data_IF_256034276730
#
_entry.id   IF_256034276730
#
_cell.length_a   1.000
_cell.length_b   1.000
_cell.length_c   1.000
_cell.angle_alpha   90.00
_cell.angle_beta   90.00
_cell.angle_gamma   90.00
#
_symmetry.space_group_name_H-M   'P 1'
#
loop_
_entity.id
_entity.type
_entity.pdbx_description
1 polymer ?
#
# COMPACT_ATOMS: atom_id res chain seq x y z
N UNK A 1 6.21 6.18 -9.93
CA UNK A 1 6.78 6.09 -9.10
C UNK A 1 6.81 4.29 -9.17
N UNK A 2 5.74 3.63 -8.99
CA UNK A 2 5.78 2.26 -9.17
C UNK A 2 6.21 1.92 -10.80
N UNK A 3 6.20 2.33 -11.58
CA UNK A 3 6.72 2.04 -12.58
C UNK A 3 8.69 2.13 -12.71
N UNK A 4 9.25 2.67 -12.09
CA UNK A 4 10.53 2.47 -11.73
C UNK A 4 10.86 1.54 -11.39
N UNK A 5 10.07 0.12 -11.33
CA UNK A 5 10.19 -1.30 -10.53
C UNK A 5 9.82 -2.09 -11.90
N UNK A 6 9.46 -1.73 -12.83
CA UNK A 6 8.02 -2.42 -13.45
C UNK A 6 8.87 -3.23 -14.36
N UNK A 7 9.63 -2.75 -14.86
CA UNK A 7 10.87 -3.36 -16.13
C UNK A 7 12.21 -3.45 -15.29
N UNK A 8 12.51 -3.74 -13.98
CA UNK A 8 13.65 -4.40 -12.92
C UNK A 8 13.90 -6.15 -13.64
N UNK A 9 14.47 -6.61 -14.26
CA UNK A 9 15.00 -8.04 -13.93
C UNK A 9 14.59 -8.83 -12.57
N UNK A 10 13.70 -9.72 -12.46
CA UNK A 10 13.60 -10.21 -11.24
C UNK A 10 12.91 -9.97 -10.42
N UNK A 11 12.14 -8.74 -10.68
CA UNK A 11 11.34 -7.78 -9.58
C UNK A 11 10.08 -8.22 -10.23
N UNK A 12 9.24 -8.66 -8.95
CA UNK A 12 7.59 -8.62 -9.17
C UNK A 12 6.76 -7.43 -8.94
N UNK A 13 6.16 -7.18 -9.45
CA UNK A 13 5.15 -6.11 -9.45
C UNK A 13 3.46 -6.58 -9.61
N UNK A 14 2.53 -5.95 -9.12
CA UNK A 14 1.70 -5.99 -9.17
C UNK A 14 0.69 -4.61 -9.23
N UNK A 15 -0.34 -4.72 -9.65
CA UNK A 15 -1.09 -3.25 -9.57
C UNK A 15 -2.71 -3.69 -9.85
N UNK A 16 -3.48 -2.98 -9.13
CA UNK A 16 -5.03 -3.19 -8.88
C UNK A 16 -5.70 -2.12 -8.70
N UNK A 17 -7.00 -1.55 -9.18
CA UNK A 17 -7.42 -0.78 -9.21
C UNK A 17 -9.31 -0.48 -8.41
N UNK A 18 -9.93 0.52 -7.99
CA UNK A 18 -11.69 0.29 -7.96
C UNK A 18 -11.82 1.51 -8.22
N UNK A 19 -13.01 1.99 -8.64
CA UNK A 19 -13.53 3.21 -8.90
C UNK A 19 -14.29 3.31 -7.81
N UNK A 20 -14.11 4.38 -6.73
CA UNK A 20 -15.05 4.94 -6.21
C UNK A 20 -15.80 6.29 -6.55
N UNK A 21 -17.04 6.24 -6.24
CA UNK A 21 -18.02 7.23 -6.90
C UNK A 21 -18.05 8.66 -5.71
N UNK A 22 -17.66 9.25 -6.01
CA UNK A 22 -17.12 10.81 -5.18
C UNK A 22 -15.80 10.98 -5.83
N UNK A 23 -15.63 12.32 -5.36
CA UNK A 23 -14.19 13.08 -5.14
C UNK A 23 -13.41 11.99 -3.85
N UNK A 24 -12.11 12.40 -3.97
CA UNK A 24 -11.30 11.36 -2.93
C UNK A 24 -9.72 11.68 -3.40
N UNK A 25 -9.42 12.31 -2.03
CA UNK A 25 -8.19 12.97 -2.29
C UNK A 25 -7.04 11.89 -1.44
N UNK A 26 -5.79 11.38 -1.62
CA UNK A 26 -4.99 10.69 -1.25
C UNK A 26 -4.36 10.20 0.19
N UNK A 27 -4.95 11.22 0.88
CA UNK A 27 -4.71 11.51 2.67
C UNK A 27 -6.16 10.79 3.17
N UNK A 28 -7.09 10.91 2.87
CA UNK A 28 -8.13 9.86 2.65
C UNK A 28 -8.48 8.19 2.27
N UNK A 29 -7.43 8.15 1.39
CA UNK A 29 -7.32 6.67 0.67
C UNK A 29 -6.51 6.44 1.55
N UNK A 30 -5.10 6.53 1.85
CA UNK A 30 -3.91 6.56 2.83
C UNK A 30 -5.02 5.83 4.31
N UNK A 31 -5.55 7.00 4.49
CA UNK A 31 -5.94 6.67 6.17
C UNK A 31 -7.26 5.33 5.87
N UNK A 32 -8.17 5.62 4.67
CA UNK A 32 -9.13 4.23 4.66
C UNK A 32 -8.41 2.93 4.28
N UNK A 33 -7.56 2.95 3.53
CA UNK A 33 -6.87 1.48 3.36
C UNK A 33 -5.90 1.23 4.91
N UNK A 34 -5.02 1.95 5.22
CA UNK A 34 -4.21 1.30 6.34
C UNK A 34 -5.00 1.46 8.15
N UNK A 35 -6.37 1.97 8.03
CA UNK A 35 -7.35 2.07 8.64
C UNK A 35 -8.30 0.55 9.13
N UNK A 36 -8.54 -0.07 7.78
CA UNK A 36 -9.42 -0.83 7.65
C UNK A 36 -8.94 -2.37 8.57
N UNK A 37 -9.96 -3.10 9.31
CA UNK A 37 -9.88 -4.26 9.78
C UNK A 37 -8.83 -5.58 9.74
N UNK A 38 -8.89 -5.53 8.09
CA UNK A 38 -7.89 -6.50 7.46
C UNK A 38 -6.59 -5.96 7.17
N UNK A 39 -5.80 -4.95 7.46
CA UNK A 39 -4.52 -4.21 8.31
C UNK A 39 -4.73 -4.41 9.91
N UNK A 40 -5.70 -3.79 9.87
CA UNK A 40 -5.58 -3.75 12.11
C UNK A 40 -5.25 -5.66 12.17
N UNK A 41 -5.70 -6.80 11.81
CA UNK A 41 -5.04 -7.74 11.67
C UNK A 41 -3.41 -8.30 11.30
N UNK A 42 -2.99 -7.60 9.96
CA UNK A 42 -1.61 -7.56 9.68
C UNK A 42 -0.86 -6.73 10.88
N UNK A 43 -1.45 -5.73 11.53
CA UNK A 43 -0.77 -4.83 12.47
C UNK A 43 -0.53 -5.39 13.34
N UNK A 44 -1.22 -6.44 13.99
CA UNK A 44 -0.92 -7.57 15.25
C UNK A 44 -0.05 -8.04 14.77
N UNK A 45 0.53 -8.71 13.51
CA UNK A 45 1.50 -9.88 13.45
C UNK A 45 2.68 -8.70 13.22
N UNK A 46 2.73 -7.75 12.66
CA UNK A 46 4.01 -6.31 12.45
C UNK A 46 4.21 -6.07 14.07
N UNK A 47 3.56 -6.05 14.84
CA UNK A 47 3.44 -5.40 16.15
C UNK A 47 4.46 -6.55 17.32
N UNK A 48 3.64 -7.56 16.66
CA UNK A 48 4.46 -8.70 17.73
C UNK A 48 5.34 -9.20 17.34
N UNK A 49 6.15 -8.71 15.43
CA UNK A 49 7.28 -8.86 15.34
C UNK A 49 8.38 -7.83 15.40
N UNK A 50 8.13 -6.81 15.45
CA UNK A 50 8.44 -5.39 15.86
C UNK A 50 8.59 -5.21 17.02
N UNK A 51 8.12 -5.84 18.17
CA UNK A 51 7.78 -5.31 19.57
C UNK A 51 7.60 -3.43 19.67
N UNK A 52 6.53 -3.30 19.01
CA UNK A 52 6.27 -1.75 18.73
C UNK A 52 5.14 -1.70 18.57
N UNK A 53 4.12 -1.01 19.04
CA UNK A 53 2.82 -0.69 19.29
C UNK A 53 2.48 -0.06 17.66
N UNK A 54 1.41 0.09 17.01
CA UNK A 54 1.32 0.41 15.73
C UNK A 54 -0.60 1.02 16.03
N UNK A 55 -0.21 2.38 16.10
CA UNK A 55 -1.41 3.86 16.11
C UNK A 55 -1.75 3.76 15.25
N UNK A 56 -3.45 4.07 15.56
CA UNK A 56 -4.31 4.94 14.34
C UNK A 56 -3.73 6.32 13.90
N UNK A 57 -3.19 6.55 15.48
CA UNK A 57 -2.44 8.25 15.07
C UNK A 57 -1.32 8.05 14.28
N UNK A 58 -0.67 7.00 13.89
CA UNK A 58 0.98 6.75 13.26
C UNK A 58 0.22 6.93 11.55
N UNK A 59 -0.95 5.97 11.62
CA UNK A 59 -1.20 6.21 10.25
C UNK A 59 -1.59 7.44 9.64
N UNK A 60 -2.28 8.10 10.78
CA UNK A 60 -3.05 9.67 10.65
C UNK A 60 -2.60 11.03 10.30
N UNK A 61 -0.87 10.30 10.79
CA UNK A 61 0.79 11.24 10.61
C UNK A 61 0.70 11.01 8.94
N UNK A 62 0.98 9.97 9.03
CA UNK A 62 1.28 9.59 7.65
C UNK A 62 0.48 9.60 6.06
N UNK A 63 -0.72 9.95 6.67
CA UNK A 63 -1.65 10.27 5.77
C UNK A 63 -1.71 12.12 5.44
N UNK A 64 -1.52 12.52 6.76
CA UNK A 64 -1.25 14.15 6.18
C UNK A 64 0.01 14.44 6.01
N UNK A 65 1.16 13.72 6.07
CA UNK A 65 2.40 14.36 5.57
C UNK A 65 3.22 14.20 6.43
N UNK A 66 2.79 14.02 7.71
CA UNK A 66 3.15 14.93 8.63
C UNK A 66 4.40 13.91 9.28
N UNK A 67 4.57 12.45 8.61
CA UNK A 67 5.70 11.33 9.05
C UNK A 67 5.53 10.62 8.00
N UNK A 68 7.25 10.60 8.09
CA UNK A 68 8.10 9.84 6.78
C UNK A 68 7.87 8.24 7.20
N UNK A 69 7.64 7.74 8.12
CA UNK A 69 7.66 6.34 8.90
C UNK A 69 6.65 6.22 9.53
N UNK A 70 5.74 4.95 9.18
CA UNK A 70 4.69 4.05 9.71
C UNK A 70 5.43 2.66 9.60
N UNK A 71 5.28 2.10 11.02
CA UNK A 71 5.23 0.64 11.16
C UNK A 71 6.24 0.09 10.65
N UNK A 72 6.98 -0.99 10.02
CA UNK A 72 8.14 -1.32 9.40
C UNK A 72 8.70 -0.69 7.98
N UNK A 73 7.53 0.66 7.45
CA UNK A 73 7.63 1.08 6.12
C UNK A 73 7.97 2.66 6.62
N UNK A 74 8.81 3.27 5.30
CA UNK A 74 9.48 4.54 4.91
C UNK A 74 8.86 5.03 4.11
N UNK A 75 8.54 6.46 3.69
CA UNK A 75 7.91 6.79 2.51
C UNK A 75 9.22 6.85 1.53
N UNK A 76 9.29 6.37 0.23
CA UNK A 76 10.41 6.50 -0.90
C UNK A 76 10.39 7.33 -1.53
N UNK A 77 8.60 7.75 -1.63
CA UNK A 77 8.35 8.85 -2.97
C UNK A 77 6.90 9.52 -2.01
N UNK A 78 6.94 10.43 -2.13
CA UNK A 78 5.37 11.13 -1.81
C UNK A 78 5.12 12.31 -3.42
N UNK A 79 3.80 12.28 -3.57
CA UNK A 79 3.81 13.50 -4.35
C UNK A 79 2.11 13.60 -4.12
N UNK A 80 1.05 14.85 -4.32
CA UNK A 80 0.04 15.12 -4.29
C UNK A 80 -0.68 14.13 -4.25
N UNK A 81 -0.72 13.11 -5.03
CA UNK A 81 -1.86 12.19 -5.34
C UNK A 81 -1.39 10.67 -5.32
N UNK A 82 0.01 10.25 -4.87
CA UNK A 82 0.02 9.32 -4.96
C UNK A 82 1.68 9.31 -3.99
N UNK A 83 1.57 7.71 -3.28
CA UNK A 83 2.41 7.50 -2.07
C UNK A 83 3.52 6.40 -2.87
N UNK A 84 4.57 5.87 -2.59
CA UNK A 84 5.31 4.96 -2.47
C UNK A 84 5.96 5.13 -1.01
N UNK A 85 5.84 3.40 -0.46
CA UNK A 85 6.70 2.88 0.54
C UNK A 85 7.15 1.67 0.57
N UNK A 86 8.58 1.69 1.01
CA UNK A 86 9.89 0.88 1.13
C UNK A 86 9.63 0.08 2.79
N UNK A 87 9.31 -1.04 2.54
CA UNK A 87 9.52 -2.04 3.74
C UNK A 87 11.45 -1.33 4.26
N UNK A 88 11.46 -1.63 6.01
CA UNK A 88 12.73 -1.63 6.31
C UNK A 88 13.85 -2.62 5.59
N UNK A 89 13.36 -3.19 4.92
CA UNK A 89 14.20 -4.42 4.56
C UNK A 89 14.91 -3.86 3.22
N UNK A 90 14.29 -3.06 2.20
CA UNK A 90 14.82 -2.44 1.12
C UNK A 90 14.14 -3.16 0.00
N UNK A 91 13.37 -4.05 0.21
CA UNK A 91 12.59 -5.22 -0.47
C UNK A 91 11.10 -5.46 -0.95
N UNK A 92 10.28 -4.89 -0.25
CA UNK A 92 8.88 -4.90 -1.01
C UNK A 92 8.51 -2.92 -0.75
N UNK A 93 8.02 -2.88 -1.55
CA UNK A 93 6.98 -1.81 -2.05
C UNK A 93 6.05 -1.41 -2.11
N UNK A 94 5.11 -0.61 -1.47
CA UNK A 94 3.68 -0.66 -1.56
C UNK A 94 3.18 0.87 -1.69
N UNK A 95 2.43 0.94 -2.84
CA UNK A 95 2.04 2.18 -3.82
C UNK A 95 0.79 2.65 -3.86
N UNK A 96 0.03 3.38 -3.27
CA UNK A 96 -1.34 3.79 -3.08
C UNK A 96 -1.16 5.38 -4.54
N UNK A 97 -2.56 5.48 -4.95
CA UNK A 97 -2.74 6.78 -5.54
C UNK A 97 -3.92 6.58 -6.09
N UNK A 98 -4.39 8.42 -6.06
CA UNK A 98 -5.70 8.46 -6.65
C UNK A 98 -6.04 9.25 -7.92
N UNK A 99 -6.71 9.20 -8.63
CA UNK A 99 -7.03 9.89 -10.14
C UNK A 99 -8.22 10.15 -10.03
N UNK A 100 -8.44 11.49 -10.39
CA UNK A 100 -9.77 11.84 -10.65
C UNK A 100 -10.20 11.19 -12.12
N UNK A 101 -11.83 10.99 -12.49
CA UNK A 101 -12.15 10.04 -13.92
C UNK A 101 -13.22 11.13 -14.14
N UNK A 102 -13.75 11.23 -15.11
CA UNK A 102 -14.58 11.68 -15.43
C UNK A 102 -16.39 11.41 -14.60
N UNK A 103 -17.35 11.84 -15.06
CA UNK A 103 -18.29 11.67 -14.10
C UNK A 103 -18.72 11.32 -12.56
N UNK A 104 -17.83 12.31 -11.92
CA UNK A 104 -17.32 12.86 -10.53
C UNK A 104 -17.13 11.14 -9.88
N UNK A 105 -16.05 10.40 -10.66
CA UNK A 105 -15.37 9.34 -9.71
C UNK A 105 -14.05 9.58 -9.16
N UNK A 106 -13.73 9.06 -8.06
CA UNK A 106 -12.22 8.96 -8.28
C UNK A 106 -11.66 7.03 -8.49
N UNK A 107 -10.24 7.17 -9.09
CA UNK A 107 -9.97 6.02 -9.14
C UNK A 107 -8.95 5.53 -8.45
N UNK A 108 -8.99 4.79 -7.37
CA UNK A 108 -8.16 4.74 -6.48
C UNK A 108 -7.07 3.39 -7.04
N UNK A 109 -5.93 3.72 -6.80
CA UNK A 109 -4.75 2.52 -7.24
C UNK A 109 -3.91 2.23 -6.20
N UNK A 110 -3.73 0.79 -5.82
CA UNK A 110 -2.78 0.15 -5.05
C UNK A 110 -2.06 -0.90 -5.64
N UNK A 111 -0.91 -0.94 -5.83
CA UNK A 111 0.26 -1.80 -6.69
C UNK A 111 1.32 -1.68 -5.43
N UNK A 112 2.01 -2.94 -5.90
CA UNK A 112 3.32 -3.87 -4.86
C UNK A 112 4.66 -3.74 -5.72
N UNK A 113 5.25 -3.69 -5.48
CA UNK A 113 6.73 -4.24 -5.72
C UNK A 113 7.52 -4.92 -4.91
N UNK A 114 8.02 -6.16 -5.61
CA UNK A 114 8.63 -7.25 -4.53
C UNK A 114 10.58 -7.31 -5.55
N UNK A 115 11.39 -6.34 -5.02
CA UNK A 115 12.81 -6.57 -5.34
C UNK A 115 13.66 -8.01 -4.73
N UNK A 116 13.98 -8.71 -5.31
CA UNK A 116 15.26 -9.61 -5.03
C UNK A 116 16.43 -8.95 -4.67
N UNK A 117 17.38 -9.49 -3.72
CA UNK A 117 18.65 -9.50 -3.18
C UNK A 117 19.28 -9.15 -4.65
N UNK A 118 20.42 -8.32 -4.42
CA UNK A 118 21.27 -8.17 -5.56
C UNK A 118 21.78 -9.60 -6.23
N UNK A 119 21.70 -9.49 -7.81
CA UNK A 119 22.15 -10.81 -8.03
C UNK A 119 21.55 -12.19 -8.21
N UNK A 120 20.26 -11.97 -6.91
CA UNK A 120 19.33 -13.19 -6.55
C UNK A 120 18.52 -13.13 -7.14
N UNK A 121 17.61 -14.44 -8.01
CA UNK A 121 15.81 -14.32 -8.18
C UNK A 121 15.18 -14.41 -6.69
N UNK A 122 13.59 -13.67 -7.15
CA UNK A 122 12.51 -14.22 -6.46
C UNK A 122 12.99 -15.64 -5.64
N UNK A 123 12.44 -15.58 -4.17
CA UNK A 123 12.67 -16.68 -3.66
C UNK A 123 11.17 -17.18 -3.89
N UNK A 124 11.82 -18.73 -3.55
CA UNK A 124 10.69 -19.70 -3.81
C UNK A 124 9.28 -19.58 -3.10
N UNK A 125 9.78 -19.42 -2.03
CA UNK A 125 8.84 -19.06 -0.66
C UNK A 125 8.02 -17.82 -0.55
N UNK A 126 8.67 -16.66 -1.60
CA UNK A 126 8.45 -15.40 -1.84
C UNK A 126 6.95 -15.67 -2.62
N UNK A 127 7.41 -16.75 -4.18
CA UNK A 127 6.53 -16.94 -5.19
C UNK A 127 5.34 -17.57 -4.40
N UNK A 128 5.05 -18.52 -3.81
CA UNK A 128 4.42 -19.68 -3.09
C UNK A 128 3.76 -18.26 -2.54
N UNK A 129 3.53 -17.31 -1.72
CA UNK A 129 3.06 -16.43 -1.18
C UNK A 129 2.22 -14.98 -2.41
N UNK A 130 2.85 -14.82 -3.67
CA UNK A 130 2.28 -14.00 -4.42
C UNK A 130 0.88 -14.25 -4.37
N UNK A 131 0.29 -15.54 -5.35
CA UNK A 131 -1.00 -15.33 -4.80
C UNK A 131 -2.13 -14.80 -3.78
N UNK A 132 -1.76 -15.40 -2.77
CA UNK A 132 -2.37 -14.76 -1.28
C UNK A 132 -2.29 -13.40 -1.45
N UNK A 133 -0.65 -12.62 -1.63
CA UNK A 133 -0.61 -11.55 -1.36
C UNK A 133 -1.31 -10.95 -2.53
N UNK A 134 -2.11 -11.24 -4.21
CA UNK A 134 -2.92 -10.67 -5.10
C UNK A 134 -4.21 -10.32 -4.25
N UNK A 135 -4.54 -11.51 -3.84
CA UNK A 135 -6.38 -11.72 -2.94
C UNK A 135 -5.97 -10.55 -1.79
N UNK A 136 -5.22 -10.55 -1.05
CA UNK A 136 -4.86 -9.86 0.27
C UNK A 136 -5.33 -8.43 -0.51
N UNK A 137 -4.08 -7.82 -1.42
CA UNK A 137 -4.27 -6.54 -1.87
C UNK A 137 -5.58 -6.50 -2.39
N UNK A 138 -6.43 -7.12 -3.61
CA UNK A 138 -7.52 -6.48 -4.06
C UNK A 138 -8.62 -6.20 -2.80
N UNK A 139 -8.37 -7.61 -1.77
CA UNK A 139 -9.54 -7.29 -0.33
C UNK A 139 -9.56 -6.11 0.31
N UNK A 140 -8.32 -5.72 0.79
CA UNK A 140 -7.59 -4.19 0.99
C UNK A 140 -8.12 -3.17 0.37
N UNK A 141 -8.07 -2.99 -0.93
CA UNK A 141 -8.61 -2.30 -1.65
C UNK A 141 -10.17 -1.98 -1.78
N UNK A 142 -10.91 -3.00 -1.50
CA UNK A 142 -12.31 -3.00 -1.61
C UNK A 142 -12.77 -2.80 -0.71
N UNK A 143 -12.18 -2.80 0.65
CA UNK A 143 -12.39 -2.77 2.21
C UNK A 143 -12.61 -1.50 2.42
N UNK A 144 -11.46 -0.45 1.38
CA UNK A 144 -10.89 1.28 2.05
C UNK A 144 -11.82 1.58 1.00
N UNK A 145 -12.46 0.81 -0.44
CA UNK A 145 -13.30 1.92 -0.98
C UNK A 145 -14.85 1.83 -0.57
N UNK A 146 -15.20 0.98 0.27
CA UNK A 146 -16.14 0.66 0.76
C UNK A 146 -16.19 1.26 1.79
N UNK A 147 -15.32 1.56 2.55
CA UNK A 147 -15.16 2.31 3.91
C UNK A 147 -14.98 3.84 3.43
N UNK A 148 -14.72 4.50 2.61
CA UNK A 148 -15.05 5.61 2.23
C UNK A 148 -16.34 6.19 1.70
N UNK A 149 -17.04 4.82 1.20
CA UNK A 149 -18.15 5.18 0.29
C UNK A 149 -19.28 5.19 1.91
N UNK A 150 -19.41 4.61 2.71
CA UNK A 150 -20.28 4.72 3.70
C UNK A 150 -19.67 4.87 5.40
N UNK A 151 -18.19 5.48 5.57
CA UNK A 151 -17.93 5.62 6.92
C UNK A 151 -17.84 7.12 6.75
#
# INVERSE_FOLDING_TARGET
MLSAYVDRAGVYTDFFEVMLPGQANLDEFIAAFYTTWLFRLERAVLTLGLRRRISDSDVMALANGTAERFAAWEVESRAEAQLLLCDLSGRTRSYLAVAPKEGGVTRLLFGSAVVPREGAELGAVVRAILPLHRFYSKALLRLAERKMRWG
#
